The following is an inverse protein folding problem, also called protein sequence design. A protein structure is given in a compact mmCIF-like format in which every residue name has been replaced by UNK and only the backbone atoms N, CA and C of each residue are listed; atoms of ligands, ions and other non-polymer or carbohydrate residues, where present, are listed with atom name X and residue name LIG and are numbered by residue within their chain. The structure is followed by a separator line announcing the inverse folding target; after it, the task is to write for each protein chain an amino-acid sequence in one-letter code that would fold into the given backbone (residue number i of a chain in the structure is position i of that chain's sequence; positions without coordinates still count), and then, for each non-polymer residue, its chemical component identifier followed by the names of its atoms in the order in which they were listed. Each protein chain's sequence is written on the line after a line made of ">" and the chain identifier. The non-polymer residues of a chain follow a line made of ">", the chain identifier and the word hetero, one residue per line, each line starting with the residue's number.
data_IF_508230662798
#
_entry.id   IF_508230662798
#
_cell.length_a   1.000
_cell.length_b   1.000
_cell.length_c   1.000
_cell.angle_alpha   90.00
_cell.angle_beta   90.00
_cell.angle_gamma   90.00
#
_symmetry.space_group_name_H-M   'P 1'
#
loop_
_entity.id
_entity.type
_entity.pdbx_description
1 polymer ?
#
# COMPACT_ATOMS: atom_id res chain seq x y z
N UNK A 1 5.64 27.79 -80.89
CA UNK A 1 6.16 29.21 -80.75
C UNK A 1 5.87 29.73 -79.35
N UNK A 2 7.08 30.79 -79.03
CA UNK A 2 7.77 31.38 -78.12
C UNK A 2 6.93 31.15 -76.84
N UNK A 3 7.85 30.77 -75.48
CA UNK A 3 8.89 31.24 -74.76
C UNK A 3 8.60 32.09 -73.42
N UNK A 4 9.43 32.05 -72.44
CA UNK A 4 9.63 32.85 -71.29
C UNK A 4 8.64 32.43 -69.66
N UNK A 5 9.62 31.96 -69.01
CA UNK A 5 10.42 32.52 -68.00
C UNK A 5 9.30 34.23 -67.46
N UNK A 6 9.68 33.91 -65.89
CA UNK A 6 10.45 33.63 -64.54
C UNK A 6 10.37 34.46 -63.27
N UNK A 7 10.09 33.86 -62.48
CA UNK A 7 10.50 34.73 -60.83
C UNK A 7 10.59 36.22 -60.84
N UNK A 8 10.03 36.31 -59.09
CA UNK A 8 10.62 36.85 -58.21
C UNK A 8 9.82 38.62 -58.00
N UNK A 9 9.39 38.80 -56.45
CA UNK A 9 9.52 39.17 -55.62
C UNK A 9 8.79 39.89 -54.16
N UNK A 10 9.61 39.72 -53.28
CA UNK A 10 9.58 40.39 -51.93
C UNK A 10 9.51 40.99 -51.47
N UNK A 11 8.25 41.31 -50.39
CA UNK A 11 8.78 42.93 -49.50
C UNK A 11 7.51 43.14 -48.28
N UNK A 12 7.70 42.25 -46.82
CA UNK A 12 8.35 42.95 -46.00
C UNK A 12 7.01 44.22 -44.89
N UNK A 13 6.72 43.88 -44.31
CA UNK A 13 6.78 45.28 -42.77
C UNK A 13 6.59 44.35 -41.71
N UNK A 14 7.07 44.53 -40.45
CA UNK A 14 7.38 43.66 -39.56
C UNK A 14 6.84 45.26 -38.61
N UNK A 15 5.51 44.48 -37.36
CA UNK A 15 6.31 45.51 -36.44
C UNK A 15 6.32 44.21 -35.30
N UNK A 16 7.48 44.04 -34.42
CA UNK A 16 7.30 43.69 -33.02
C UNK A 16 6.34 44.66 -31.54
N UNK A 17 5.56 43.86 -30.76
CA UNK A 17 5.95 44.34 -29.85
C UNK A 17 5.43 42.99 -28.21
N UNK A 18 6.45 43.27 -27.62
CA UNK A 18 6.31 42.17 -26.28
C UNK A 18 5.44 42.85 -25.27
N UNK A 19 4.88 41.58 -24.51
CA UNK A 19 4.12 42.29 -23.41
C UNK A 19 3.94 40.36 -22.44
N UNK A 20 5.24 40.47 -21.76
CA UNK A 20 4.70 39.35 -20.73
C UNK A 20 3.01 38.90 -20.40
N UNK A 21 2.84 37.78 -19.83
CA UNK A 21 2.74 36.95 -18.32
C UNK A 21 1.50 35.61 -18.65
N UNK A 22 1.96 34.84 -18.09
CA UNK A 22 1.79 33.55 -17.00
C UNK A 22 0.96 32.54 -18.11
N UNK A 23 1.57 31.11 -17.11
CA UNK A 23 1.17 30.19 -16.44
C UNK A 23 0.30 29.07 -17.63
N UNK A 24 0.95 28.30 -17.40
CA UNK A 24 1.24 26.80 -17.67
C UNK A 24 0.06 25.94 -18.21
N UNK A 25 0.66 24.87 -18.82
CA UNK A 25 0.48 23.62 -19.18
C UNK A 25 1.07 22.92 -19.14
N UNK A 26 0.61 22.23 -18.07
CA UNK A 26 0.68 21.22 -17.80
C UNK A 26 1.00 19.82 -18.94
N UNK A 27 1.57 19.08 -18.67
CA UNK A 27 2.27 17.30 -18.69
C UNK A 27 1.09 16.69 -19.79
N UNK A 28 1.88 16.69 -21.24
CA UNK A 28 1.44 15.33 -21.93
C UNK A 28 2.61 15.14 -22.50
N UNK A 29 3.30 14.13 -22.04
CA UNK A 29 4.00 13.15 -22.34
C UNK A 29 4.30 11.89 -21.83
N UNK A 30 3.30 10.82 -21.43
CA UNK A 30 3.99 9.98 -20.84
C UNK A 30 4.71 8.70 -21.56
N UNK A 31 5.92 9.31 -21.81
CA UNK A 31 6.51 8.35 -23.00
C UNK A 31 7.56 7.30 -21.81
N UNK A 32 7.14 6.18 -22.03
CA UNK A 32 8.04 5.14 -21.75
C UNK A 32 9.35 5.32 -20.96
N UNK A 33 9.20 4.83 -19.75
CA UNK A 33 10.60 4.96 -18.50
C UNK A 33 11.34 3.64 -19.00
N UNK A 34 12.84 3.92 -19.29
CA UNK A 34 13.97 2.51 -19.36
C UNK A 34 14.16 2.84 -18.04
N UNK A 35 14.35 1.82 -17.36
CA UNK A 35 15.38 1.25 -16.33
C UNK A 35 16.10 2.04 -15.49
N UNK A 36 15.67 2.56 -14.20
CA UNK A 36 16.18 2.44 -12.75
C UNK A 36 15.20 2.00 -11.62
N UNK A 37 15.83 0.22 -11.24
CA UNK A 37 14.67 0.38 -11.03
C UNK A 37 14.63 0.46 -9.70
N UNK A 38 14.74 1.63 -8.64
CA UNK A 38 14.67 2.21 -7.47
C UNK A 38 13.36 2.39 -7.13
N UNK A 39 12.96 1.99 -6.27
CA UNK A 39 10.96 2.27 -5.96
C UNK A 39 11.02 3.86 -6.11
N UNK A 40 9.76 3.97 -6.78
CA UNK A 40 9.90 5.66 -7.19
C UNK A 40 8.66 5.90 -5.67
N UNK A 41 9.21 7.28 -5.47
CA UNK A 41 8.56 7.81 -4.42
C UNK A 41 7.80 9.15 -5.12
N UNK A 42 6.58 9.37 -4.23
CA UNK A 42 6.00 11.01 -4.89
C UNK A 42 6.12 11.34 -3.43
N UNK A 43 6.00 12.91 -3.17
CA UNK A 43 6.41 14.08 -2.20
C UNK A 43 5.17 14.04 -2.05
N UNK A 44 4.47 13.94 -0.53
CA UNK A 44 3.43 14.47 0.02
C UNK A 44 3.69 15.71 0.88
N UNK A 45 2.77 16.70 0.51
CA UNK A 45 2.79 17.71 1.18
C UNK A 45 1.68 17.49 2.71
N UNK A 46 2.49 17.99 3.80
CA UNK A 46 1.77 17.51 4.82
C UNK A 46 0.66 18.52 5.17
N UNK A 47 -0.40 18.60 6.43
CA UNK A 47 -1.52 19.22 6.39
C UNK A 47 -2.33 18.52 7.36
N UNK A 48 -3.62 18.92 7.67
CA UNK A 48 -4.51 18.24 8.87
C UNK A 48 -5.87 17.55 7.59
N UNK A 49 -5.81 16.64 8.36
CA UNK A 49 -7.22 15.79 8.10
C UNK A 49 -8.09 15.19 9.21
N UNK A 50 -9.14 14.58 8.89
CA UNK A 50 -9.97 14.36 9.83
C UNK A 50 -9.45 12.81 9.42
N UNK A 51 -9.23 11.88 10.54
CA UNK A 51 -8.33 10.12 10.20
C UNK A 51 -10.05 9.60 11.29
N UNK A 52 -10.29 8.37 10.60
CA UNK A 52 -11.19 7.58 10.75
C UNK A 52 -12.42 7.44 10.44
N UNK A 53 -13.05 6.60 10.81
CA UNK A 53 -14.68 6.28 10.17
C UNK A 53 -15.71 6.85 10.95
N UNK A 54 -16.64 7.69 9.72
CA UNK A 54 -17.77 8.36 10.50
C UNK A 54 -18.51 7.78 11.59
N UNK A 55 -19.03 8.35 12.83
CA UNK A 55 -20.38 7.58 13.67
C UNK A 55 -21.22 6.64 13.14
N UNK A 56 -21.79 7.58 12.08
CA UNK A 56 -22.81 6.67 11.23
C UNK A 56 -22.41 6.16 10.08
N UNK A 57 -21.33 5.62 9.86
CA UNK A 57 -20.82 4.50 9.14
C UNK A 57 -21.20 2.89 9.82
N UNK A 58 -22.27 2.51 9.45
CA UNK A 58 -22.33 1.25 9.62
C UNK A 58 -21.53 0.17 9.29
N UNK A 59 -20.36 0.22 8.05
CA UNK A 59 -19.33 -0.91 7.77
C UNK A 59 -18.46 -0.82 8.59
N UNK A 60 -18.42 0.65 9.46
CA UNK A 60 -17.11 0.72 10.11
C UNK A 60 -17.44 -0.16 11.09
N UNK A 61 -15.85 -0.84 11.29
CA UNK A 61 -15.75 -1.37 13.10
C UNK A 61 -15.56 -0.05 13.98
N UNK A 62 -16.08 -0.25 15.43
CA UNK A 62 -15.52 0.07 16.64
C UNK A 62 -14.06 0.63 16.44
N UNK A 63 -13.02 0.01 16.45
CA UNK A 63 -11.94 0.26 16.02
C UNK A 63 -11.05 1.32 14.95
N UNK A 64 -12.43 1.83 14.38
CA UNK A 64 -11.83 2.28 12.74
C UNK A 64 -12.67 3.67 13.53
N UNK A 65 -13.04 4.40 14.70
CA UNK A 65 -13.37 5.44 15.17
C UNK A 65 -13.59 5.86 16.57
N UNK A 66 -13.22 7.40 17.26
CA UNK A 66 -13.70 7.94 16.42
C UNK A 66 -12.75 8.93 15.11
N UNK A 67 -13.77 9.45 14.30
CA UNK A 67 -13.01 10.90 13.41
C UNK A 67 -12.10 11.57 14.44
N UNK A 68 -11.13 11.88 14.26
CA UNK A 68 -10.18 12.81 15.05
C UNK A 68 -9.17 13.65 14.16
N UNK A 69 -8.99 14.70 14.71
CA UNK A 69 -8.05 15.84 13.54
C UNK A 69 -6.41 15.59 14.14
N UNK A 70 -6.10 15.41 13.22
CA UNK A 70 -4.84 14.85 12.61
C UNK A 70 -3.51 15.86 11.77
N UNK A 71 -2.96 16.28 11.87
CA UNK A 71 -1.38 16.81 11.54
C UNK A 71 -0.48 16.26 11.19
N UNK A 72 0.05 16.04 9.48
CA UNK A 72 1.12 15.27 9.61
C UNK A 72 1.93 16.60 8.81
N UNK A 73 3.49 16.50 9.23
CA UNK A 73 4.65 16.79 8.54
C UNK A 73 4.71 16.01 6.90
N UNK A 74 5.26 16.71 5.71
CA UNK A 74 5.97 16.29 4.51
C UNK A 74 6.55 15.05 4.35
N UNK A 75 6.14 14.34 4.02
CA UNK A 75 7.06 13.05 3.82
C UNK A 75 7.20 12.57 2.28
N UNK A 76 8.30 11.82 1.99
CA UNK A 76 7.97 10.79 0.58
C UNK A 76 7.32 9.55 0.96
N UNK A 77 6.80 9.25 -0.04
CA UNK A 77 5.59 7.43 0.01
C UNK A 77 6.13 7.07 -0.95
N UNK A 78 6.06 5.50 -1.22
CA UNK A 78 6.58 4.43 -2.77
C UNK A 78 5.14 5.42 -3.41
N UNK A 79 5.30 4.88 -4.89
CA UNK A 79 4.01 4.80 -5.40
C UNK A 79 3.27 3.64 -5.28
N UNK A 80 3.66 2.42 -5.35
CA UNK A 80 3.03 1.26 -5.31
C UNK A 80 4.13 0.57 -3.92
N UNK A 81 3.39 -0.99 -3.91
CA UNK A 81 3.64 -1.56 -2.66
C UNK A 81 5.67 -2.22 -3.14
N UNK A 82 5.92 -2.34 -2.77
CA UNK A 82 7.47 -3.23 -2.49
C UNK A 82 7.13 -4.69 -3.64
N UNK A 83 7.87 -4.44 -4.59
CA UNK A 83 8.09 -5.60 -5.57
C UNK A 83 8.93 -6.86 -4.93
N UNK A 84 8.50 -7.85 -5.47
CA UNK A 84 9.10 -9.14 -5.93
C UNK A 84 10.68 -8.99 -6.51
N UNK A 85 10.82 -7.75 -7.51
CA UNK A 85 11.62 -7.51 -8.29
C UNK A 85 12.75 -6.74 -6.83
N UNK A 86 12.05 -6.08 -6.36
CA UNK A 86 12.90 -4.80 -5.27
C UNK A 86 13.53 -6.32 -3.77
N UNK A 87 12.34 -6.57 -3.75
CA UNK A 87 12.84 -7.14 -2.45
C UNK A 87 13.95 -8.41 -2.67
N UNK A 88 13.82 -8.87 -3.68
CA UNK A 88 14.93 -10.08 -4.42
C UNK A 88 16.21 -9.33 -4.89
N UNK A 89 16.68 -7.60 -5.08
CA UNK A 89 18.02 -7.06 -4.80
C UNK A 89 18.11 -6.73 -3.40
N UNK A 90 16.84 -6.48 -2.30
CA UNK A 90 17.39 -6.65 -0.63
C UNK A 90 18.22 -8.09 -0.89
N UNK A 91 17.38 -8.75 -0.43
CA UNK A 91 18.26 -10.38 -0.22
C UNK A 91 19.25 -10.67 -0.84
N UNK A 92 19.44 -10.48 -2.26
CA UNK A 92 20.66 -10.90 -3.20
C UNK A 92 22.01 -10.03 -2.69
N UNK A 93 21.64 -8.66 -2.09
CA UNK A 93 22.69 -7.76 -1.42
C UNK A 93 23.53 -8.10 -0.11
N UNK A 94 22.09 -8.08 0.78
CA UNK A 94 22.03 -8.50 2.11
C UNK A 94 22.80 -9.86 2.81
N UNK A 95 22.02 -10.81 1.87
CA UNK A 95 22.16 -12.22 2.25
C UNK A 95 20.79 -12.63 3.38
N UNK A 96 19.76 -11.72 3.42
CA UNK A 96 18.96 -11.47 4.83
C UNK A 96 18.10 -12.82 4.25
N UNK A 97 17.51 -13.37 5.28
CA UNK A 97 16.77 -14.49 5.34
C UNK A 97 15.66 -14.12 6.00
N UNK A 98 14.57 -14.08 5.35
CA UNK A 98 13.07 -13.90 6.10
C UNK A 98 12.95 -14.29 7.47
N UNK A 99 11.73 -14.32 8.20
CA UNK A 99 10.77 -14.97 9.16
C UNK A 99 10.66 -16.56 8.66
N UNK A 100 9.61 -15.94 7.41
CA UNK A 100 9.27 -17.24 7.03
C UNK A 100 9.98 -18.61 6.68
N UNK A 101 11.86 -18.11 6.44
CA UNK A 101 12.29 -18.90 6.05
C UNK A 101 13.36 -19.38 7.41
N UNK A 102 12.81 -19.30 8.71
CA UNK A 102 13.13 -19.80 9.60
C UNK A 102 12.75 -20.58 10.66
N UNK A 103 13.14 -21.21 11.42
CA UNK A 103 12.77 -21.94 12.67
C UNK A 103 12.42 -21.20 13.55
N UNK A 104 10.63 -21.46 14.23
CA UNK A 104 11.04 -20.82 15.24
C UNK A 104 10.39 -21.70 16.36
N UNK A 105 11.29 -21.09 17.35
CA UNK A 105 10.59 -21.73 18.63
C UNK A 105 9.37 -21.26 19.60
N UNK A 106 8.29 -21.99 19.94
CA UNK A 106 7.17 -21.45 20.52
C UNK A 106 7.19 -22.42 21.28
N UNK A 107 5.86 -21.86 22.54
CA UNK A 107 5.71 -22.58 23.55
C UNK A 107 5.43 -24.22 23.28
N UNK A 108 4.60 -24.09 22.10
CA UNK A 108 3.72 -25.68 21.85
C UNK A 108 5.71 -26.40 21.09
N UNK A 109 6.20 -26.06 20.87
CA UNK A 109 7.67 -26.45 19.89
C UNK A 109 8.34 -25.96 18.74
N UNK A 110 8.96 -26.44 17.53
CA UNK A 110 9.37 -25.81 16.77
C UNK A 110 8.39 -26.18 15.76
N UNK A 111 8.16 -24.71 15.66
CA UNK A 111 7.31 -25.08 13.94
C UNK A 111 8.44 -24.57 12.78
N UNK A 112 8.08 -25.78 11.91
CA UNK A 112 9.47 -25.87 10.25
C UNK A 112 8.41 -24.73 9.61
N UNK A 113 10.19 -24.02 8.99
CA UNK A 113 9.99 -22.63 8.24
C UNK A 113 8.72 -22.81 7.14
N UNK A 114 7.74 -21.74 7.49
CA UNK A 114 6.58 -22.04 6.57
C UNK A 114 5.85 -20.37 6.59
N UNK A 115 4.68 -20.83 6.08
CA UNK A 115 3.50 -18.98 5.99
C UNK A 115 2.59 -19.61 6.19
N UNK A 116 1.13 -18.78 6.29
CA UNK A 116 0.01 -18.97 6.07
C UNK A 116 -0.50 -18.91 4.66
N UNK A 117 -0.94 -19.58 3.72
CA UNK A 117 -1.21 -19.47 2.43
C UNK A 117 -2.83 -19.61 2.65
N UNK A 118 -3.30 -18.91 1.49
CA UNK A 118 -4.79 -19.05 1.22
C UNK A 118 -5.28 -20.24 0.12
N UNK A 119 -6.10 -21.34 0.50
CA UNK A 119 -6.51 -22.52 0.03
C UNK A 119 -7.78 -21.91 -0.34
N UNK A 120 -8.31 -21.86 -1.62
CA UNK A 120 -9.94 -21.78 -1.78
C UNK A 120 -10.77 -22.99 -1.65
N UNK A 121 -11.25 -23.17 -0.36
CA UNK A 121 -12.05 -24.33 -0.40
C UNK A 121 -13.05 -24.53 -1.26
N UNK A 122 -13.33 -25.76 -1.25
CA UNK A 122 -14.76 -26.46 -2.68
C UNK A 122 -16.17 -25.84 -1.78
N UNK A 123 -16.22 -26.26 -0.44
CA UNK A 123 -17.10 -26.14 0.41
C UNK A 123 -16.63 -25.69 1.96
N UNK A 124 -17.67 -25.17 2.86
CA UNK A 124 -17.53 -24.82 3.89
C UNK A 124 -18.33 -25.22 4.97
N UNK A 125 -18.34 -25.15 6.25
CA UNK A 125 -19.55 -24.89 7.56
C UNK A 125 -19.45 -23.80 8.31
N UNK A 126 -19.86 -22.58 7.63
CA UNK A 126 -19.80 -21.22 7.88
C UNK A 126 -18.33 -20.05 8.11
N UNK A 127 -18.60 -18.95 8.36
CA UNK A 127 -17.35 -18.13 8.48
C UNK A 127 -16.89 -18.40 9.39
N UNK A 128 -16.77 -18.70 10.42
CA UNK A 128 -16.13 -18.38 12.01
C UNK A 128 -15.14 -19.75 12.08
N UNK A 129 -15.04 -20.81 11.13
CA UNK A 129 -13.64 -21.27 11.39
C UNK A 129 -13.01 -20.93 9.99
N UNK A 130 -12.20 -19.97 10.17
CA UNK A 130 -10.73 -20.13 9.61
C UNK A 130 -9.85 -20.77 9.11
N UNK A 131 -9.46 -22.08 9.72
CA UNK A 131 -8.85 -23.09 9.02
C UNK A 131 -9.45 -23.79 7.79
N UNK A 132 -10.52 -23.31 7.76
CA UNK A 132 -11.06 -24.36 5.93
C UNK A 132 -10.35 -23.62 5.01
N UNK A 133 -9.94 -22.49 5.25
CA UNK A 133 -9.28 -21.98 4.32
C UNK A 133 -7.67 -21.21 4.27
N UNK A 134 -7.33 -20.82 5.01
CA UNK A 134 -5.76 -20.51 5.93
C UNK A 134 -5.06 -21.94 6.81
N UNK A 135 -3.86 -22.62 5.63
CA UNK A 135 -3.11 -23.71 6.26
C UNK A 135 -1.69 -22.92 6.36
N UNK A 136 -1.54 -23.29 7.38
CA UNK A 136 0.32 -23.51 7.35
C UNK A 136 1.03 -24.22 6.25
N UNK A 137 1.85 -23.96 5.65
CA UNK A 137 2.21 -24.59 4.21
C UNK A 137 4.04 -24.65 4.32
N UNK A 138 4.37 -25.32 5.10
CA UNK A 138 5.93 -25.98 5.35
C UNK A 138 6.79 -25.47 3.54
N UNK A 139 7.71 -24.46 4.17
CA UNK A 139 8.78 -23.98 2.23
C UNK A 139 7.68 -22.99 2.40
N UNK A 140 6.22 -22.54 2.38
CA UNK A 140 5.72 -21.44 1.60
C UNK A 140 6.77 -20.30 2.28
N UNK A 141 7.18 -19.16 1.86
CA UNK A 141 7.59 -18.05 1.50
C UNK A 141 7.80 -16.71 0.52
N UNK A 142 8.36 -16.17 0.27
CA UNK A 142 8.12 -14.75 -0.57
C UNK A 142 8.98 -15.04 -1.89
N UNK A 143 9.85 -16.58 -2.47
CA UNK A 143 10.35 -17.03 -3.13
C UNK A 143 9.12 -18.14 -3.83
N UNK A 144 8.71 -18.42 -2.94
CA UNK A 144 7.47 -19.59 -3.23
C UNK A 144 6.40 -19.79 -2.37
N UNK A 145 5.25 -18.87 -2.88
CA UNK A 145 4.01 -18.27 -2.27
C UNK A 145 3.34 -18.98 -2.02
N UNK A 146 2.60 -20.10 -2.99
CA UNK A 146 1.91 -21.36 -2.74
C UNK A 146 2.64 -22.08 -1.98
N UNK A 147 4.10 -22.18 -1.54
CA UNK A 147 4.56 -23.55 -1.44
C UNK A 147 6.11 -23.89 -1.55
N UNK A 148 6.46 -25.02 -1.72
CA UNK A 148 8.13 -25.27 -2.13
C UNK A 148 7.66 -25.73 -3.55
N UNK A 149 6.81 -25.97 -4.21
CA UNK A 149 6.68 -26.08 -5.85
C UNK A 149 6.30 -24.62 -6.57
N UNK A 150 6.44 -23.80 -5.77
CA UNK A 150 5.99 -22.32 -6.64
C UNK A 150 7.24 -21.72 -6.99
N UNK A 151 7.07 -20.48 -7.56
CA UNK A 151 7.84 -19.97 -7.66
C UNK A 151 7.87 -18.11 -7.73
N UNK A 152 8.36 -17.60 -8.32
CA UNK A 152 8.45 -16.39 -8.67
C UNK A 152 8.34 -15.62 -10.47
N UNK A 153 8.48 -16.95 -11.26
CA UNK A 153 8.60 -16.85 -12.59
C UNK A 153 7.01 -16.26 -12.95
N UNK A 154 7.60 -14.86 -13.80
CA UNK A 154 6.82 -14.39 -14.07
C UNK A 154 5.95 -13.11 -12.85
N UNK A 155 6.57 -13.16 -11.62
CA UNK A 155 5.92 -12.05 -10.46
C UNK A 155 7.13 -11.25 -10.09
N UNK A 156 8.13 -10.67 -11.05
CA UNK A 156 8.63 -9.88 -10.09
C UNK A 156 7.94 -8.80 -10.18
N UNK A 157 7.07 -8.27 -10.88
CA UNK A 157 7.11 -7.04 -10.66
C UNK A 157 5.03 -7.07 -9.67
N UNK A 158 4.96 -8.16 -9.33
CA UNK A 158 3.92 -8.30 -8.63
C UNK A 158 4.18 -8.10 -7.27
N UNK A 159 3.39 -7.22 -5.78
CA UNK A 159 4.12 -7.06 -4.53
C UNK A 159 4.62 -7.98 -3.85
N UNK A 160 5.90 -7.99 -2.87
CA UNK A 160 6.21 -9.14 -2.02
C UNK A 160 5.34 -9.31 -1.32
N UNK A 161 5.09 -10.71 -0.48
CA UNK A 161 4.18 -11.34 0.13
C UNK A 161 5.03 -12.42 1.30
N UNK A 162 4.31 -12.69 2.11
CA UNK A 162 4.85 -13.60 3.20
C UNK A 162 6.26 -12.81 4.27
N UNK A 163 5.57 -12.00 4.06
CA UNK A 163 6.81 -10.99 5.09
C UNK A 163 6.03 -10.56 6.41
N UNK A 164 6.89 -10.91 7.46
CA UNK A 164 6.46 -10.03 8.97
C UNK A 164 6.96 -9.10 9.10
N UNK A 165 6.23 -7.94 9.77
CA UNK A 165 7.48 -6.65 10.44
C UNK A 165 8.43 -6.62 10.22
N UNK A 166 9.34 -7.68 10.86
CA UNK A 166 10.60 -7.94 11.01
C UNK A 166 11.51 -7.73 9.35
N UNK A 167 11.03 -8.23 8.32
CA UNK A 167 11.42 -8.65 6.64
C UNK A 167 10.90 -7.15 6.53
N UNK A 168 9.85 -6.32 6.57
CA UNK A 168 9.42 -5.27 6.25
C UNK A 168 10.30 -3.98 6.76
N UNK A 169 10.63 -3.72 7.99
CA UNK A 169 11.24 -3.26 8.48
C UNK A 169 12.97 -2.95 8.12
N UNK A 170 13.16 -4.49 8.13
CA UNK A 170 14.70 -4.31 7.51
C UNK A 170 15.14 -3.99 6.21
N UNK A 171 13.79 -4.45 5.23
CA UNK A 171 14.21 -4.09 3.54
C UNK A 171 13.86 -2.24 4.09
N UNK A 172 12.96 -1.88 4.67
CA UNK A 172 12.83 -0.23 4.52
C UNK A 172 14.38 0.15 4.97
N UNK A 173 14.80 -0.38 6.10
CA UNK A 173 16.02 0.07 6.74
C UNK A 173 16.99 0.37 5.39
N UNK A 174 17.25 -0.89 4.99
CA UNK A 174 18.40 -1.02 4.17
C UNK A 174 18.28 0.18 3.11
N UNK A 175 16.89 0.59 2.36
CA UNK A 175 16.31 1.64 1.27
C UNK A 175 16.48 2.79 2.51
N UNK A 176 16.71 2.90 3.02
CA UNK A 176 17.33 4.56 4.36
C UNK A 176 15.54 5.02 3.72
N UNK A 177 15.43 4.27 4.44
CA UNK A 177 13.18 4.22 4.56
C UNK A 177 12.68 3.99 5.55
N UNK A 178 11.50 4.19 5.86
CA UNK A 178 10.73 3.19 6.80
C UNK A 178 9.85 2.96 6.67
N UNK A 179 8.22 2.00 7.45
CA UNK A 179 7.34 1.89 7.02
C UNK A 179 6.30 3.35 7.59
N UNK A 180 5.26 3.34 6.29
CA UNK A 180 4.59 4.67 6.91
C UNK A 180 3.92 4.02 8.24
N UNK A 181 3.72 5.47 9.39
CA UNK A 181 2.63 5.35 10.13
C UNK A 181 1.10 5.25 9.44
N UNK A 182 0.04 4.51 10.55
CA UNK A 182 -0.86 4.79 10.34
C UNK A 182 -1.96 5.65 9.94
N UNK A 183 -1.18 7.09 9.91
CA UNK A 183 -1.54 8.05 10.23
C UNK A 183 -1.40 9.10 8.30
N UNK A 184 -0.12 8.48 8.02
CA UNK A 184 0.74 9.08 6.79
C UNK A 184 -0.19 7.53 5.64
N UNK A 185 -0.26 6.82 6.19
CA UNK A 185 -0.96 5.89 5.06
C UNK A 185 -2.51 6.24 4.66
N UNK A 186 -3.34 6.67 5.68
CA UNK A 186 -4.49 6.85 5.67
C UNK A 186 -5.09 8.53 4.82
N UNK A 187 -3.80 9.22 5.17
CA UNK A 187 -3.57 10.44 4.62
C UNK A 187 -3.37 10.66 3.30
N UNK A 188 -2.79 9.52 3.03
CA UNK A 188 -1.75 9.05 1.48
C UNK A 188 -3.20 8.33 0.60
N UNK A 189 -4.19 7.39 1.31
CA UNK A 189 -4.80 6.80 1.04
C UNK A 189 -6.23 7.66 0.33
N UNK A 190 -6.40 9.00 1.20
CA UNK A 190 -7.58 9.96 1.20
C UNK A 190 -6.94 10.85 0.27
N UNK A 191 -5.56 11.11 -0.37
CA UNK A 191 -5.66 11.70 -1.85
C UNK A 191 -4.97 13.31 -0.38
N UNK A 192 -3.96 13.35 0.23
CA UNK A 192 -4.04 14.22 0.98
C UNK A 192 -5.19 14.72 1.59
N UNK A 193 -5.59 13.87 2.29
CA UNK A 193 -6.79 13.92 3.62
C UNK A 193 -8.29 14.31 3.23
N UNK A 194 -8.66 14.09 2.02
CA UNK A 194 -9.71 14.20 1.50
C UNK A 194 -10.95 13.13 2.32
N UNK A 195 -12.21 13.78 2.23
CA UNK A 195 -13.27 13.11 2.86
C UNK A 195 -14.14 12.15 1.93
N UNK A 196 -13.38 11.27 1.78
CA UNK A 196 -13.77 9.76 0.88
C UNK A 196 -13.68 8.66 1.55
N UNK A 197 -14.29 7.86 0.63
CA UNK A 197 -15.09 6.14 1.45
C UNK A 197 -13.54 5.12 0.90
N UNK A 198 -13.21 5.55 -0.59
CA UNK A 198 -12.51 4.68 -1.01
C UNK A 198 -10.63 5.46 -1.67
N UNK A 199 -9.78 4.93 -2.09
CA UNK A 199 -8.76 5.78 -2.27
C UNK A 199 -9.01 6.80 -3.61
N UNK A 200 -10.25 6.15 -4.57
CA UNK A 200 -10.48 6.56 -5.69
C UNK A 200 -11.97 7.73 -5.92
N UNK A 201 -12.61 7.77 -4.65
CA UNK A 201 -13.88 8.35 -4.19
C UNK A 201 -14.60 7.44 -3.40
N UNK A 202 -16.20 7.58 -3.80
CA UNK A 202 -16.85 7.13 -2.93
C UNK A 202 -17.91 6.06 -3.58
N UNK A 203 -17.15 6.13 -5.09
CA UNK A 203 -18.41 4.69 -5.80
C UNK A 203 -17.64 3.51 -5.38
N UNK A 204 -18.93 2.35 -5.02
CA UNK A 204 -18.64 0.88 -4.72
C UNK A 204 -17.44 0.50 -6.01
N UNK A 205 -16.38 -0.52 -5.26
CA UNK A 205 -15.85 -1.03 -6.44
C UNK A 205 -16.37 -2.39 -7.22
N UNK A 206 -17.64 -2.44 -7.01
CA UNK A 206 -18.34 -3.27 -8.06
C UNK A 206 -19.37 -2.44 -8.62
N UNK A 207 -18.86 -0.90 -9.05
CA UNK A 207 -20.03 -1.09 -9.82
C UNK A 207 -18.64 0.10 -10.93
N UNK A 208 -19.29 0.58 -12.22
CA UNK A 208 -18.21 0.67 -13.21
C UNK A 208 -17.09 0.15 -13.73
N UNK A 209 -16.04 0.66 -13.88
CA UNK A 209 -14.86 0.53 -14.31
C UNK A 209 -13.98 -0.49 -13.02
N UNK A 210 -13.47 -1.18 -13.21
CA UNK A 210 -12.50 -1.86 -12.42
C UNK A 210 -11.20 -0.96 -11.64
N UNK A 211 -11.77 -0.78 -9.99
CA UNK A 211 -10.81 0.27 -9.26
C UNK A 211 -9.80 -0.63 -8.97
N UNK A 212 -9.66 -1.65 -8.15
CA UNK A 212 -8.85 -2.47 -7.23
C UNK A 212 -9.04 -3.93 -7.46
N UNK A 213 -7.98 -4.78 -7.18
CA UNK A 213 -7.93 -6.22 -7.01
C UNK A 213 -8.55 -6.53 -5.19
N UNK A 214 -9.82 -7.30 -5.20
CA UNK A 214 -10.30 -7.67 -4.61
C UNK A 214 -11.15 -8.70 -4.79
N UNK A 215 -11.97 -9.76 -3.75
CA UNK A 215 -12.73 -10.86 -4.41
C UNK A 215 -14.04 -10.64 -4.43
N UNK A 216 -14.00 -11.07 -5.27
CA UNK A 216 -16.01 -10.97 -6.12
C UNK A 216 -16.30 -11.80 -5.90
N UNK A 217 -17.93 -12.36 -5.78
CA UNK A 217 -18.61 -13.37 -5.93
C UNK A 217 -18.59 -13.51 -4.33
N UNK A 218 -18.36 -15.28 -3.74
CA UNK A 218 -18.81 -15.80 -2.66
C UNK A 218 -17.71 -16.08 -2.04
N UNK A 219 -16.66 -15.20 -0.93
CA UNK A 219 -15.98 -16.19 -0.35
C UNK A 219 -16.62 -17.09 0.86
N UNK A 220 -15.32 -18.07 0.89
CA UNK A 220 -14.05 -17.86 0.23
C UNK A 220 -14.42 -19.01 -0.81
N UNK A 221 -15.19 -19.61 -1.62
CA UNK A 221 -15.80 -20.87 -2.34
C UNK A 221 -15.72 -20.50 -4.19
N UNK A 222 -15.68 -18.95 -3.88
CA UNK A 222 -16.23 -18.72 -5.85
C UNK A 222 -15.82 -17.33 -5.76
N UNK A 223 -14.30 -16.91 -6.26
CA UNK A 223 -14.04 -15.62 -7.01
C UNK A 223 -14.51 -15.85 -8.50
N UNK A 224 -14.93 -14.89 -8.77
CA UNK A 224 -15.18 -14.53 -10.48
C UNK A 224 -13.99 -13.56 -11.46
N UNK A 225 -13.29 -13.58 -10.58
CA UNK A 225 -11.68 -12.62 -10.90
C UNK A 225 -12.65 -11.04 -12.08
N UNK A 226 -13.38 -10.77 -11.74
CA UNK A 226 -14.15 -9.52 -12.30
C UNK A 226 -13.28 -8.61 -12.67
N UNK A 227 -12.47 -8.33 -11.88
CA UNK A 227 -10.97 -7.15 -11.61
C UNK A 227 -9.92 -7.75 -12.40
N UNK A 228 -10.07 -9.13 -13.16
CA UNK A 228 -9.07 -9.73 -13.08
C UNK A 228 -7.75 -10.99 -13.05
N UNK A 229 -7.90 -10.81 -11.48
CA UNK A 229 -7.00 -11.61 -10.85
C UNK A 229 -8.02 -12.61 -9.86
N UNK A 230 -7.53 -13.86 -9.89
CA UNK A 230 -7.86 -14.58 -8.49
C UNK A 230 -7.14 -14.22 -7.35
N UNK A 231 -5.32 -14.21 -7.65
CA UNK A 231 -4.75 -13.67 -6.43
C UNK A 231 -4.44 -12.20 -6.62
N UNK A 232 -2.54 -12.39 -6.06
CA UNK A 232 -2.32 -10.96 -6.29
C UNK A 232 -2.04 -10.97 -7.91
N UNK A 233 -2.13 -9.09 -8.17
CA UNK A 233 -1.87 -8.68 -9.28
C UNK A 233 -0.58 -7.95 -9.27
N UNK A 234 -0.51 -7.80 -10.43
CA UNK A 234 1.13 -6.92 -10.51
C UNK A 234 1.09 -5.10 -9.93
N UNK A 235 1.98 -5.09 -9.14
CA UNK A 235 1.78 -3.36 -9.13
C UNK A 235 1.33 -2.38 -9.97
N UNK A 236 0.87 -1.22 -9.87
CA UNK A 236 0.54 -0.38 -11.05
C UNK A 236 -0.88 -0.81 -11.64
N UNK A 237 -1.20 -2.02 -11.24
CA UNK A 237 -2.65 -2.32 -12.45
C UNK A 237 -3.93 -1.59 -12.72
N UNK A 238 -3.96 -1.12 -11.42
CA UNK A 238 -5.37 -0.17 -11.50
C UNK A 238 -5.37 1.22 -11.26
N UNK A 239 -6.52 2.32 -11.85
CA UNK A 239 -6.55 4.09 -11.96
C UNK A 239 -5.78 3.98 -10.37
N UNK A 240 -4.42 4.89 -10.42
CA UNK A 240 -3.89 5.46 -8.87
C UNK A 240 -4.78 6.74 -8.47
N UNK A 241 -4.78 7.02 -7.06
CA UNK A 241 -5.27 7.72 -6.73
C UNK A 241 -4.54 9.23 -7.10
N UNK A 242 -5.38 10.61 -6.97
CA UNK A 242 -5.22 11.73 -7.21
C UNK A 242 -3.69 12.24 -6.56
N UNK A 243 -3.11 11.69 -5.98
CA UNK A 243 -1.58 11.74 -6.08
C UNK A 243 -0.19 11.02 -7.13
N UNK A 244 -0.99 9.85 -7.78
CA UNK A 244 -0.19 9.05 -8.69
C UNK A 244 0.18 7.89 -7.87
N UNK A 245 -0.82 7.71 -6.76
CA UNK A 245 -0.23 6.69 -5.92
C UNK A 245 -1.60 5.45 -6.08
N UNK A 246 -0.50 4.12 -6.20
CA UNK A 246 -1.34 3.10 -6.78
C UNK A 246 -1.47 1.74 -5.94
N UNK A 247 -2.51 0.74 -5.64
CA UNK A 247 -3.26 -0.18 -5.25
C UNK A 247 -3.16 0.00 -3.65
N UNK A 248 -3.90 1.50 -3.24
CA UNK A 248 -4.29 1.84 -2.10
C UNK A 248 -5.42 1.23 -1.17
N UNK A 249 -6.04 0.21 -1.93
CA UNK A 249 -7.50 -0.34 -1.69
C UNK A 249 -7.48 -1.42 -2.69
N UNK A 250 -7.02 -2.98 -2.30
CA UNK A 250 -7.25 -4.34 -2.30
C UNK A 250 -5.81 -4.52 -2.47
N UNK A 251 -5.64 -5.30 -3.55
CA UNK A 251 -4.24 -6.41 -4.12
C UNK A 251 -3.99 -6.66 -2.46
N UNK A 252 -2.90 -6.35 -1.53
CA UNK A 252 -2.27 -6.57 -0.42
C UNK A 252 -2.82 -6.08 0.72
N UNK A 253 -2.63 -6.64 1.66
CA UNK A 253 -2.34 -5.83 2.88
C UNK A 253 -1.16 -5.06 3.25
N UNK A 254 -1.26 -3.97 3.78
CA UNK A 254 -0.17 -3.34 3.86
C UNK A 254 0.35 -3.08 5.53
N UNK A 255 1.48 -3.55 5.96
CA UNK A 255 1.79 -2.82 7.25
C UNK A 255 2.61 -1.38 7.93
N UNK A 256 2.01 -1.05 8.81
CA UNK A 256 1.89 0.23 9.16
C UNK A 256 3.05 -0.11 10.55
N UNK A 257 3.64 1.27 10.90
CA UNK A 257 4.89 1.23 11.95
C UNK A 257 4.37 0.85 13.19
N UNK A 258 2.83 1.55 13.42
CA UNK A 258 2.05 1.77 14.66
C UNK A 258 2.00 0.44 15.22
N UNK A 259 1.85 0.20 16.55
CA UNK A 259 1.46 -0.53 17.25
C UNK A 259 -0.29 -0.78 17.36
N UNK A 260 -0.79 -1.99 17.21
CA UNK A 260 -2.22 -2.08 17.11
C UNK A 260 -3.06 -1.72 18.63
N UNK A 261 -3.86 -1.30 19.03
CA UNK A 261 -5.16 -1.02 20.24
C UNK A 261 -6.24 -0.60 19.55
N UNK A 262 -7.34 -1.13 19.88
CA UNK A 262 -8.49 -0.90 19.30
C UNK A 262 -9.23 0.94 19.78
N UNK A 263 -8.56 1.22 21.27
CA UNK A 263 -8.43 2.48 21.55
C UNK A 263 -7.92 3.49 21.37
N UNK A 264 -7.02 3.36 20.43
CA UNK A 264 -5.85 4.38 19.64
C UNK A 264 -6.75 5.45 19.49
N UNK A 265 -7.38 5.51 18.43
CA UNK A 265 -8.50 6.99 17.99
C UNK A 265 -8.92 7.59 19.05
N UNK A 266 -9.36 7.36 20.61
CA UNK A 266 -10.09 8.31 21.36
C UNK A 266 -8.88 8.34 21.97
N UNK A 267 -7.50 8.00 22.35
CA UNK A 267 -6.56 8.33 22.83
C UNK A 267 -5.78 9.73 21.86
N UNK A 268 -5.39 9.34 20.80
CA UNK A 268 -5.18 10.41 19.93
C UNK A 268 -5.85 11.60 19.80
N UNK A 269 -7.91 11.36 19.69
CA UNK A 269 -8.28 12.11 19.52
C UNK A 269 -7.98 13.08 21.01
N UNK A 270 -7.18 12.97 22.19
CA UNK A 270 -7.27 13.65 22.97
C UNK A 270 -6.03 14.19 23.34
N UNK A 271 -4.61 13.83 22.89
CA UNK A 271 -3.67 13.86 23.54
C UNK A 271 -2.26 14.11 22.44
N UNK A 272 -2.65 13.27 21.46
CA UNK A 272 -1.15 13.05 19.90
C UNK A 272 -2.38 13.59 18.65
N UNK A 273 -2.07 14.58 17.89
CA UNK A 273 -2.80 15.23 16.72
C UNK A 273 -1.62 15.29 15.83
N UNK A 274 -0.19 15.91 16.16
CA UNK A 274 1.00 15.86 15.27
C UNK A 274 1.37 14.96 15.28
N UNK A 275 2.04 14.13 13.46
CA UNK A 275 2.77 13.04 13.36
C UNK A 275 2.85 11.84 14.58
N UNK A 276 0.99 11.44 14.46
CA UNK A 276 1.11 10.24 15.43
C UNK A 276 1.49 9.02 15.12
N UNK A 277 1.84 8.40 16.71
CA UNK A 277 2.73 7.45 16.74
C UNK A 277 2.13 5.88 16.96
N UNK A 278 0.81 6.04 17.10
CA UNK A 278 0.30 5.46 17.46
C UNK A 278 0.48 5.23 19.24
N UNK A 279 0.07 3.94 19.42
CA UNK A 279 0.32 3.23 20.96
C UNK A 279 1.60 3.04 21.50
N UNK A 280 2.38 3.31 22.76
CA UNK A 280 3.88 2.41 23.03
C UNK A 280 3.34 0.61 23.01
N UNK A 281 2.42 0.33 23.03
CA UNK A 281 2.34 -1.19 23.23
C UNK A 281 1.10 -1.78 22.66
N UNK A 282 1.19 -2.95 22.28
CA UNK A 282 -0.05 -3.51 21.52
C UNK A 282 -0.81 -3.92 22.40
N UNK A 283 -2.28 -3.89 21.95
CA UNK A 283 -3.33 -4.68 22.66
C UNK A 283 -4.34 -4.69 21.91
N UNK A 284 -4.22 -6.04 22.09
CA UNK A 284 -5.90 -6.71 21.30
C UNK A 284 -6.54 -8.08 22.13
N UNK A 285 -7.84 -7.47 22.83
CA UNK A 285 -8.87 -8.04 23.48
C UNK A 285 -8.92 -9.46 23.00
N UNK A 286 -9.19 -10.15 21.60
CA UNK A 286 -9.07 -11.40 21.25
C UNK A 286 -8.10 -12.06 21.22
N UNK A 287 -6.63 -11.52 21.45
CA UNK A 287 -5.29 -12.38 21.97
C UNK A 287 -4.59 -11.62 22.27
N UNK A 288 -4.68 -11.54 23.51
CA UNK A 288 -3.93 -9.99 24.42
C UNK A 288 -2.72 -10.78 24.54
N UNK A 289 -1.98 -12.01 24.28
CA UNK A 289 -0.60 -12.39 24.39
C UNK A 289 -0.11 -12.32 23.56
N UNK A 290 -0.21 -11.88 22.25
CA UNK A 290 0.34 -11.98 20.58
C UNK A 290 -0.01 -10.36 20.67
N UNK A 291 1.66 -9.80 20.54
CA UNK A 291 1.79 -8.67 19.81
C UNK A 291 1.57 -7.85 18.35
N UNK A 292 0.41 -7.33 18.05
CA UNK A 292 0.13 -6.74 16.75
C UNK A 292 0.18 -5.25 16.05
N UNK A 293 0.85 -5.60 15.01
CA UNK A 293 0.89 -4.43 14.25
C UNK A 293 -0.21 -3.86 13.20
N UNK A 294 -0.61 -2.56 12.94
CA UNK A 294 -1.38 -2.19 12.06
C UNK A 294 -1.34 -2.54 10.58
N UNK A 295 -2.11 -2.99 9.65
CA UNK A 295 -2.26 -3.15 8.78
C UNK A 295 -3.44 -2.25 8.25
N UNK A 296 -3.85 -1.52 6.80
CA UNK A 296 -4.28 -0.85 6.11
C UNK A 296 -4.65 -1.26 4.64
N UNK A 297 -5.54 -1.18 4.34
CA UNK A 297 -5.95 -0.86 2.70
C UNK A 297 -6.96 -2.75 2.33
N UNK A 298 -6.77 -3.41 3.19
CA UNK A 298 -7.20 -4.62 2.17
C UNK A 298 -6.83 -5.36 1.66
N UNK A 299 -6.89 -6.52 0.61
CA UNK A 299 -6.32 -7.47 0.27
C UNK A 299 -7.32 -8.12 -1.18
N UNK A 300 -6.72 -8.76 -2.28
CA UNK A 300 -7.50 -9.92 -3.05
C UNK A 300 -8.43 -10.72 -2.31
N UNK A 301 -8.38 -10.91 -1.21
CA UNK A 301 -9.20 -11.81 -0.31
C UNK A 301 -10.37 -11.06 0.16
N UNK A 302 -10.60 -9.61 0.17
CA UNK A 302 -11.67 -8.67 0.98
C UNK A 302 -12.78 -8.71 -0.07
N UNK A 303 -13.96 -8.86 0.81
CA UNK A 303 -15.20 -8.88 -0.02
C UNK A 303 -16.45 -8.05 0.64
N UNK A 304 -17.58 -7.80 0.04
CA UNK A 304 -18.43 -6.74 0.53
C UNK A 304 -18.94 -7.75 1.82
N UNK A 305 -19.43 -8.92 1.62
CA UNK A 305 -20.02 -9.69 2.69
C UNK A 305 -19.05 -10.49 3.92
N UNK A 306 -17.86 -10.26 4.10
CA UNK A 306 -16.79 -11.04 4.97
C UNK A 306 -16.00 -9.67 5.28
N UNK A 307 -15.57 -8.78 4.57
CA UNK A 307 -14.54 -8.34 4.90
C UNK A 307 -14.34 -6.87 3.69
N UNK A 308 -14.77 -5.84 4.38
CA UNK A 308 -14.79 -4.51 3.51
C UNK A 308 -13.42 -3.67 3.74
N UNK A 309 -12.94 -4.18 3.81
CA UNK A 309 -11.20 -3.31 4.21
C UNK A 309 -10.58 -2.54 3.39
N UNK A 310 -11.31 -2.27 2.05
CA UNK A 310 -10.58 -1.53 1.17
C UNK A 310 -11.08 -0.56 1.03
N UNK A 311 -11.69 0.03 2.09
CA UNK A 311 -11.83 1.48 2.50
C UNK A 311 -10.69 2.03 3.14
N UNK A 312 -10.83 3.02 2.58
CA UNK A 312 -9.54 4.03 3.66
C UNK A 312 -9.26 4.43 5.09
N UNK A 313 -10.57 4.00 5.71
CA UNK A 313 -10.83 4.09 7.07
C UNK A 313 -10.93 2.59 7.71
N UNK A 314 -10.63 1.72 7.22
CA UNK A 314 -10.50 -0.22 7.46
C UNK A 314 -9.25 0.09 8.20
N UNK A 315 -8.95 -0.75 9.32
CA UNK A 315 -7.72 -0.90 9.86
C UNK A 315 -8.00 -2.48 10.51
N UNK A 316 -6.85 -3.05 10.75
CA UNK A 316 -6.73 -4.40 10.71
C UNK A 316 -5.51 -4.69 11.70
N UNK A 317 -5.58 -5.43 12.73
CA UNK A 317 -4.46 -5.98 13.35
C UNK A 317 -3.83 -6.97 12.85
N UNK A 318 -2.44 -7.46 13.13
CA UNK A 318 -1.78 -8.60 12.24
C UNK A 318 -0.93 -8.75 13.74
N UNK A 319 -0.76 -10.01 13.92
CA UNK A 319 0.58 -10.76 14.35
C UNK A 319 2.06 -10.14 14.02
N UNK A 320 2.95 -9.20 14.36
CA UNK A 320 4.11 -9.09 13.87
C UNK A 320 4.87 -10.03 13.41
N UNK A 321 5.35 -11.04 14.02
CA UNK A 321 6.05 -12.25 13.67
C UNK A 321 5.78 -12.94 12.63
N UNK A 322 4.02 -12.80 11.97
CA UNK A 322 3.80 -13.38 10.98
C UNK A 322 3.10 -12.73 9.03
N UNK A 323 4.17 -13.33 8.72
CA UNK A 323 3.34 -13.30 6.83
C UNK A 323 2.80 -14.34 6.45
N UNK A 324 2.10 -13.51 5.62
CA UNK A 324 0.68 -14.63 4.45
C UNK A 324 0.80 -14.04 3.32
N UNK A 325 0.14 -14.95 2.64
CA UNK A 325 -0.16 -15.14 1.08
C UNK A 325 -0.73 -13.47 0.76
N UNK A 326 -1.19 -12.33 1.26
CA UNK A 326 -2.36 -11.59 1.36
C UNK A 326 -1.66 -10.33 2.15
N UNK A 327 0.21 -10.43 2.69
CA UNK A 327 0.27 -9.55 3.45
C UNK A 327 1.42 -8.90 2.44
N UNK A 328 1.85 -7.78 2.24
CA UNK A 328 3.14 -6.52 2.23
C UNK A 328 3.35 -5.44 2.64
N UNK A 329 3.86 -4.91 1.93
CA UNK A 329 4.08 -3.31 2.59
C UNK A 329 4.57 -2.22 1.80
N UNK A 330 4.37 -1.04 1.42
CA UNK A 330 5.26 -0.10 0.90
C UNK A 330 5.88 1.21 1.94
N UNK A 331 7.12 1.71 1.57
CA UNK A 331 7.74 2.60 2.34
C UNK A 331 7.31 3.76 2.17
N UNK A 332 8.09 4.88 2.97
CA UNK A 332 8.09 6.37 3.51
C UNK A 332 9.71 6.58 3.51
N UNK A 333 10.16 8.18 3.38
CA UNK A 333 11.23 8.48 3.88
C UNK A 333 10.79 10.03 3.89
N UNK A 334 11.09 10.72 5.41
CA UNK A 334 10.79 11.91 6.07
C UNK A 334 11.65 12.91 5.01
N UNK A 335 11.14 14.13 4.76
CA UNK A 335 12.19 14.97 4.33
C UNK A 335 13.45 15.40 5.23
N UNK A 336 14.89 14.80 4.37
CA UNK A 336 16.13 14.84 4.56
C UNK A 336 15.95 16.38 5.28
N UNK A 337 15.93 16.97 6.66
CA UNK A 337 16.65 18.01 7.50
C UNK A 337 17.81 18.89 6.93
N UNK A 338 17.91 18.87 5.74
CA UNK A 338 19.51 19.85 5.32
C UNK A 338 19.20 21.26 6.24
N UNK A 339 19.64 21.17 7.26
CA UNK A 339 20.19 22.26 7.84
C UNK A 339 20.99 22.20 7.95
N UNK A 340 21.89 22.59 7.00
CA UNK A 340 23.40 22.82 6.45
C UNK A 340 23.31 23.88 7.87
N UNK A 341 24.12 23.44 9.23
CA UNK A 341 24.20 24.78 9.99
C UNK A 341 25.36 25.65 9.04
N UNK A 342 25.05 26.64 8.56
CA UNK A 342 25.79 27.89 8.38
C UNK A 342 26.85 28.08 9.63
N UNK A 343 27.88 27.07 9.42
CA UNK A 343 29.31 27.81 9.98
C UNK A 343 29.65 28.92 10.01
N UNK A 344 29.06 29.89 10.42
CA UNK A 344 29.62 31.28 10.13
C UNK A 344 31.09 31.63 11.13
N UNK A 345 31.77 31.97 9.70
CA UNK A 345 33.04 32.30 9.46
C UNK A 345 33.53 33.48 11.12
#
# INVERSE_FOLDING_TARGET
>A
MNVRLLFFATLWSSMVACGDMAEDQTVREVSKLPQTQHATMVWIEGGEFVMGADAEDHEALPREKPRHLVELSGFFMDVHEVTNGQFAEFVQSTGYVTVAERKIETEQGVLEPGSMVFEKPKEIFGLRDHGQWWRWEIGANWRHPEGPQSSLEDRRDHPVVHVAYEDAVTYAAWRNCRLPTEAEWEYAARSKGRDVRYPWGNESPLVGDVKCNIWDGVFPTVNHAMDGHVGVAPVMTYSPNEMGIWDLGGNVWELCEDWYAPDTYHKSAATERRDPKGVPESFDPMEPMVPKKVMRGGSFLCNEGYCSSYRVTARMPVAFDTGTSHIGFRCVRDSSSTRAKAVSK
#
